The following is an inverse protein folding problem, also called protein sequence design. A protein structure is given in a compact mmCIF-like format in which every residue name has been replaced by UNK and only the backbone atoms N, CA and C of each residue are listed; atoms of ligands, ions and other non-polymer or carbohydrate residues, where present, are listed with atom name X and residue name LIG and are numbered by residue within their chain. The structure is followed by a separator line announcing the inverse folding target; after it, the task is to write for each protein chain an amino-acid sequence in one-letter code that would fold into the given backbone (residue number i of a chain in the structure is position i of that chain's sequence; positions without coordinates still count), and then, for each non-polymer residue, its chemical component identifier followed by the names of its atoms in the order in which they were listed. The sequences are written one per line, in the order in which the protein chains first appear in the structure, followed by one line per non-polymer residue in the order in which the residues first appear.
data_IF_093214558916
#
_entry.id   IF_093214558916
#
_cell.length_a   1.000
_cell.length_b   1.000
_cell.length_c   1.000
_cell.angle_alpha   90.00
_cell.angle_beta   90.00
_cell.angle_gamma   90.00
#
_symmetry.space_group_name_H-M   'P 1'
#
loop_
_entity.id
_entity.type
_entity.pdbx_description
1 polymer ?
#
# COMPACT_ATOMS: atom_id res chain seq x y z
N UNK A 1 1.72 -33.06 -4.38
CA UNK A 1 1.18 -31.79 -3.58
C UNK A 1 0.03 -32.29 -3.02
N UNK A 2 -0.07 -31.79 -2.01
CA UNK A 2 -1.30 -32.03 -0.90
C UNK A 2 -2.16 -31.69 -1.25
N UNK A 3 -3.47 -32.83 -1.22
CA UNK A 3 -4.71 -32.69 -1.67
C UNK A 3 -5.10 -31.31 -1.35
N UNK A 4 -5.19 -30.73 -0.17
CA UNK A 4 -5.25 -29.32 0.28
C UNK A 4 -5.03 -27.85 -0.84
N UNK A 5 -3.90 -28.42 -1.28
CA UNK A 5 -3.16 -27.04 -2.43
C UNK A 5 -4.36 -26.49 -3.48
N UNK A 6 -4.70 -28.00 -3.85
CA UNK A 6 -6.03 -27.68 -4.87
C UNK A 6 -6.87 -27.05 -4.70
N UNK A 7 -7.21 -27.00 -3.58
CA UNK A 7 -8.47 -25.96 -2.71
C UNK A 7 -7.93 -24.77 -2.50
N UNK A 8 -6.71 -24.84 -2.92
CA UNK A 8 -6.40 -23.33 -2.24
C UNK A 8 -6.27 -22.27 -4.03
N UNK A 9 -5.92 -23.21 -4.92
CA UNK A 9 -5.93 -22.38 -6.29
C UNK A 9 -6.97 -22.31 -7.01
N UNK A 10 -7.88 -23.51 -6.90
CA UNK A 10 -9.36 -23.27 -7.57
C UNK A 10 -9.81 -21.82 -6.46
N UNK A 11 -10.08 -22.05 -5.22
CA UNK A 11 -10.81 -21.19 -4.86
C UNK A 11 -10.01 -19.23 -5.38
N UNK A 12 -8.63 -19.35 -5.33
CA UNK A 12 -8.00 -18.48 -5.80
C UNK A 12 -8.28 -17.80 -7.25
N UNK A 13 -8.62 -18.57 -7.74
CA UNK A 13 -8.79 -18.47 -9.51
C UNK A 13 -10.44 -17.88 -9.40
N UNK A 14 -11.44 -18.59 -8.53
CA UNK A 14 -12.50 -18.57 -8.34
C UNK A 14 -12.63 -17.09 -8.17
N UNK A 15 -12.40 -16.56 -6.93
CA UNK A 15 -12.14 -15.46 -6.53
C UNK A 15 -11.72 -14.08 -7.51
N UNK A 16 -10.45 -14.45 -8.15
CA UNK A 16 -10.21 -13.69 -9.14
C UNK A 16 -11.33 -13.12 -10.48
N UNK A 17 -11.43 -14.94 -10.46
CA UNK A 17 -12.40 -14.51 -11.37
C UNK A 17 -13.49 -13.37 -11.02
N UNK A 18 -14.22 -13.72 -9.72
CA UNK A 18 -15.36 -13.11 -9.13
C UNK A 18 -15.31 -11.60 -9.21
N UNK A 19 -14.24 -11.15 -8.48
CA UNK A 19 -13.32 -9.84 -8.91
C UNK A 19 -13.11 -8.95 -9.86
N UNK A 20 -12.68 -9.77 -10.65
CA UNK A 20 -12.38 -9.20 -12.34
C UNK A 20 -13.90 -9.30 -12.82
N UNK A 21 -15.09 -9.75 -12.76
CA UNK A 21 -16.15 -10.12 -13.43
C UNK A 21 -17.15 -8.86 -12.52
N UNK A 22 -16.62 -8.37 -11.35
CA UNK A 22 -17.31 -6.93 -11.00
C UNK A 22 -16.68 -5.71 -11.58
N UNK A 23 -14.75 -6.24 -11.79
CA UNK A 23 -14.06 -4.99 -12.42
C UNK A 23 -14.14 -3.74 -11.97
N UNK A 24 -13.97 -2.74 -12.40
CA UNK A 24 -13.49 -1.37 -11.84
C UNK A 24 -14.91 -0.71 -11.60
N UNK A 25 -14.63 -0.48 -10.03
CA UNK A 25 -16.09 0.38 -9.79
C UNK A 25 -15.45 1.84 -9.75
N UNK A 26 -16.17 2.94 -10.43
CA UNK A 26 -15.71 4.32 -9.15
C UNK A 26 -17.89 4.72 -8.97
N UNK A 27 -17.29 4.94 -7.78
CA UNK A 27 -18.60 5.78 -6.94
C UNK A 27 -17.47 7.46 -7.33
N UNK A 28 -18.51 7.84 -7.71
CA UNK A 28 -18.60 10.22 -8.10
C UNK A 28 -19.58 10.38 -6.86
N UNK A 29 -19.22 11.00 -5.86
CA UNK A 29 -20.28 11.83 -4.74
C UNK A 29 -19.94 13.04 -4.76
N UNK A 30 -20.65 13.69 -5.76
CA UNK A 30 -19.90 15.57 -5.55
C UNK A 30 -18.54 15.83 -6.61
N UNK A 31 -17.75 16.27 -6.36
CA UNK A 31 -16.33 16.15 -6.72
C UNK A 31 -15.04 15.09 -6.56
N UNK A 32 -15.66 14.50 -5.20
CA UNK A 32 -15.26 12.79 -4.71
C UNK A 32 -15.19 11.98 -5.78
N UNK A 33 -14.67 11.13 -6.23
CA UNK A 33 -14.40 9.83 -6.77
C UNK A 33 -13.35 8.98 -6.11
N UNK A 34 -14.42 7.78 -5.93
CA UNK A 34 -13.84 6.72 -5.53
C UNK A 34 -13.34 5.77 -6.44
N UNK A 35 -12.38 5.48 -6.99
CA UNK A 35 -12.42 4.29 -7.56
C UNK A 35 -11.96 2.43 -6.73
N UNK A 36 -12.61 1.83 -6.46
CA UNK A 36 -12.32 0.99 -6.61
C UNK A 36 -12.10 -0.45 -7.28
N UNK A 37 -10.47 -0.90 -7.40
CA UNK A 37 -9.86 -2.02 -8.01
C UNK A 37 -10.91 -3.44 -7.77
N UNK A 38 -10.71 -4.37 -8.86
CA UNK A 38 -11.21 -5.77 -8.48
C UNK A 38 -9.74 -6.35 -7.71
N UNK A 39 -9.05 -6.17 -7.53
CA UNK A 39 -8.33 -6.42 -6.19
C UNK A 39 -9.09 -6.08 -4.86
N UNK A 40 -9.92 -4.95 -4.71
CA UNK A 40 -10.34 -4.79 -3.32
C UNK A 40 -11.46 -5.60 -3.32
N UNK A 41 -12.22 -6.19 -3.97
CA UNK A 41 -13.38 -7.15 -3.98
C UNK A 41 -12.62 -8.37 -3.23
N UNK A 42 -11.30 -8.78 -4.03
CA UNK A 42 -11.11 -9.76 -4.07
C UNK A 42 -10.43 -10.42 -2.59
N UNK A 43 -10.17 -9.14 -2.10
CA UNK A 43 -9.64 -8.72 -0.66
C UNK A 43 -10.82 -9.05 0.40
N UNK A 44 -12.14 -8.18 -0.30
CA UNK A 44 -13.14 -7.94 0.78
C UNK A 44 -14.25 -9.62 0.73
N UNK A 45 -14.08 -10.23 -0.53
CA UNK A 45 -14.44 -11.37 -0.64
C UNK A 45 -13.95 -12.91 0.33
N UNK A 46 -12.20 -13.11 0.04
CA UNK A 46 -11.40 -13.71 1.00
C UNK A 46 -11.91 -13.14 2.58
N UNK A 47 -11.54 -12.20 3.01
CA UNK A 47 -11.93 -11.59 4.36
C UNK A 47 -13.17 -12.04 4.94
N UNK A 48 -14.47 -11.91 4.08
CA UNK A 48 -16.00 -12.30 4.32
C UNK A 48 -15.92 -13.46 4.65
N UNK A 49 -15.31 -14.74 3.61
CA UNK A 49 -15.21 -16.21 3.45
C UNK A 49 -14.22 -16.83 4.34
N UNK A 50 -13.24 -15.63 5.00
CA UNK A 50 -12.14 -16.27 5.66
C UNK A 50 -12.59 -16.50 7.47
N UNK A 51 -13.98 -15.94 7.66
CA UNK A 51 -14.76 -15.63 9.16
C UNK A 51 -15.03 -16.69 9.30
N UNK A 52 -14.64 -17.02 10.79
CA UNK A 52 -15.13 -18.02 11.16
C UNK A 52 -16.51 -19.19 10.94
N UNK A 53 -17.23 -18.16 10.94
CA UNK A 53 -18.84 -18.92 10.56
C UNK A 53 -18.58 -19.31 8.84
N UNK A 54 -18.30 -19.38 8.00
CA UNK A 54 -17.88 -19.47 6.55
C UNK A 54 -16.51 -20.54 6.74
N UNK A 55 -15.85 -20.72 7.53
CA UNK A 55 -14.96 -21.79 7.34
C UNK A 55 -15.71 -23.09 7.62
N UNK A 56 -16.61 -23.30 7.15
CA UNK A 56 -16.68 -24.85 7.03
C UNK A 56 -16.55 -25.68 5.99
N UNK A 57 -16.51 -27.22 6.04
CA UNK A 57 -16.47 -28.17 4.64
C UNK A 57 -15.42 -27.68 4.12
N UNK A 58 -15.61 -27.18 2.56
CA UNK A 58 -14.37 -27.47 1.45
C UNK A 58 -13.72 -25.82 2.25
N UNK A 59 -14.28 -24.74 2.74
CA UNK A 59 -13.52 -23.39 3.65
C UNK A 59 -12.09 -23.64 4.24
N UNK A 60 -12.49 -24.71 4.92
CA UNK A 60 -11.48 -25.24 6.22
C UNK A 60 -10.85 -25.50 5.43
N UNK A 61 -10.38 -26.41 3.87
CA UNK A 61 -9.48 -26.88 3.65
C UNK A 61 -8.31 -26.33 3.04
N UNK A 62 -9.40 -24.85 1.94
CA UNK A 62 -8.85 -23.65 1.54
C UNK A 62 -7.97 -22.79 2.71
N UNK A 63 -8.22 -22.43 3.87
CA UNK A 63 -7.66 -22.01 5.12
C UNK A 63 -7.41 -22.64 5.96
N UNK A 64 -6.43 -23.99 5.49
CA UNK A 64 -6.38 -24.94 6.32
C UNK A 64 -4.64 -24.30 6.79
N UNK A 65 -4.08 -24.47 8.30
CA UNK A 65 -2.67 -23.83 8.67
C UNK A 65 -1.71 -23.59 7.70
N UNK A 66 -1.67 -25.14 6.61
CA UNK A 66 -1.24 -25.25 5.86
C UNK A 66 -1.00 -24.93 4.72
N UNK A 67 -2.21 -23.93 4.28
CA UNK A 67 -2.28 -23.31 2.51
C UNK A 67 -2.05 -21.70 3.63
N UNK A 68 -2.67 -21.56 5.05
CA UNK A 68 -1.80 -20.15 5.26
C UNK A 68 -0.72 -19.43 5.12
N UNK A 69 0.14 -20.72 6.00
CA UNK A 69 1.44 -20.35 6.14
C UNK A 69 2.14 -20.70 4.87
N UNK A 70 1.79 -21.56 3.74
CA UNK A 70 2.12 -21.24 2.22
C UNK A 70 2.01 -20.08 1.70
N UNK A 71 0.65 -19.68 1.54
CA UNK A 71 0.14 -17.86 0.88
C UNK A 71 1.38 -17.41 1.90
N UNK A 72 1.81 -17.16 3.18
CA UNK A 72 1.95 -16.22 4.02
C UNK A 72 3.78 -16.38 3.54
N UNK A 73 4.24 -17.39 3.71
CA UNK A 73 5.75 -17.86 2.97
C UNK A 73 6.04 -17.29 2.02
N UNK A 74 4.97 -17.47 0.90
CA UNK A 74 5.72 -17.51 -0.60
C UNK A 74 4.61 -15.99 -1.34
N UNK A 75 4.07 -15.21 -0.39
CA UNK A 75 3.62 -14.30 -1.08
C UNK A 75 4.62 -13.14 -1.62
N UNK A 76 6.06 -13.23 -1.30
CA UNK A 76 7.05 -12.20 -2.27
C UNK A 76 7.32 -13.06 -3.72
N UNK A 77 7.39 -14.36 -3.81
CA UNK A 77 7.37 -14.78 -4.73
C UNK A 77 6.15 -15.07 -5.87
N UNK A 78 4.72 -14.70 -5.44
CA UNK A 78 3.71 -14.69 -6.17
C UNK A 78 3.46 -12.89 -6.55
N UNK A 79 4.28 -12.37 -5.95
CA UNK A 79 4.34 -10.63 -6.06
C UNK A 79 5.56 -10.48 -6.80
N UNK A 80 6.30 -11.83 -7.81
CA UNK A 80 7.37 -10.73 -8.13
C UNK A 80 6.98 -10.65 -9.86
N UNK A 81 6.16 -11.22 -10.69
CA UNK A 81 5.09 -11.31 -12.03
C UNK A 81 4.98 -9.49 -11.32
N UNK A 82 3.95 -9.26 -11.03
CA UNK A 82 4.05 -7.52 -10.51
C UNK A 82 5.13 -6.51 -9.91
N UNK A 83 6.24 -7.08 -9.44
CA UNK A 83 7.77 -6.36 -9.43
C UNK A 83 8.41 -6.07 -10.68
N UNK A 84 7.90 -7.33 -11.69
CA UNK A 84 9.05 -7.48 -12.94
C UNK A 84 8.02 -6.14 -14.27
N UNK A 85 6.71 -5.88 -13.26
CA UNK A 85 6.13 -5.22 -14.22
C UNK A 85 6.35 -3.84 -14.12
N UNK A 86 6.71 -3.66 -12.35
CA UNK A 86 6.52 -2.02 -12.28
C UNK A 86 8.35 -2.18 -12.69
N UNK A 87 9.29 -2.79 -12.81
CA UNK A 87 10.45 -2.81 -13.72
C UNK A 87 10.52 -2.18 -14.80
N UNK A 88 9.43 -2.83 -15.86
CA UNK A 88 9.40 -2.89 -17.20
C UNK A 88 8.60 -1.19 -16.99
N UNK A 89 7.21 -1.04 -16.53
CA UNK A 89 6.97 0.47 -16.31
C UNK A 89 7.87 1.51 -16.32
N UNK A 90 8.76 1.05 -15.50
CA UNK A 90 10.46 2.40 -15.17
C UNK A 90 10.76 2.29 -16.21
N UNK A 91 11.62 1.26 -16.55
CA UNK A 91 12.75 1.24 -17.49
C UNK A 91 12.54 2.18 -18.64
N UNK A 92 11.76 2.37 -19.11
CA UNK A 92 11.50 3.02 -20.40
C UNK A 92 11.72 4.77 -19.93
N UNK A 93 11.55 5.06 -18.81
CA UNK A 93 11.07 6.60 -18.83
C UNK A 93 12.24 6.51 -17.75
N UNK A 94 13.42 5.70 -17.14
CA UNK A 94 14.35 6.44 -16.68
C UNK A 94 15.13 7.21 -16.73
N UNK A 95 15.39 8.07 -18.04
CA UNK A 95 15.82 9.32 -18.31
C UNK A 95 15.09 10.74 -18.13
N UNK A 96 13.77 10.24 -18.16
CA UNK A 96 13.07 11.51 -17.43
C UNK A 96 12.74 11.81 -15.81
N UNK A 97 12.45 10.32 -15.46
CA UNK A 97 12.35 10.27 -13.96
C UNK A 97 14.71 10.98 -13.28
N UNK A 98 15.83 10.93 -14.17
CA UNK A 98 16.90 11.12 -13.42
C UNK A 98 16.70 12.98 -13.85
N UNK A 99 15.98 13.32 -14.99
CA UNK A 99 16.09 14.62 -14.96
C UNK A 99 15.16 15.21 -14.32
N UNK A 100 14.32 15.37 -13.42
CA UNK A 100 13.19 15.61 -12.74
C UNK A 100 13.53 15.31 -11.09
N UNK A 101 14.21 14.22 -11.03
CA UNK A 101 14.74 13.22 -10.17
C UNK A 101 14.61 13.46 -8.59
N UNK A 102 15.54 15.27 -8.78
CA UNK A 102 15.54 15.71 -7.80
C UNK A 102 14.82 16.08 -6.56
N UNK A 103 13.82 16.95 -7.06
CA UNK A 103 12.56 17.23 -6.84
C UNK A 103 12.34 16.02 -5.74
N UNK A 104 11.62 15.12 -6.51
CA UNK A 104 11.11 14.05 -5.88
C UNK A 104 11.58 13.23 -5.04
N UNK A 105 13.19 13.42 -5.10
CA UNK A 105 14.05 12.69 -4.17
C UNK A 105 13.43 13.48 -3.06
N UNK A 106 13.75 14.82 -2.71
CA UNK A 106 12.91 15.11 -1.68
C UNK A 106 12.05 15.13 -0.97
N UNK A 107 10.89 14.91 -2.55
CA UNK A 107 9.59 14.63 -1.68
C UNK A 107 9.10 13.27 -1.23
N UNK A 108 10.44 12.03 -2.02
CA UNK A 108 10.33 11.31 -1.28
C UNK A 108 10.65 10.78 0.42
N UNK A 109 11.62 11.34 0.35
CA UNK A 109 11.92 11.51 1.68
C UNK A 109 10.62 12.38 2.97
N UNK A 110 9.90 12.64 2.50
CA UNK A 110 8.21 12.93 3.24
C UNK A 110 7.71 10.84 3.74
N UNK A 111 7.72 10.12 2.76
CA UNK A 111 7.88 8.66 3.32
C UNK A 111 8.44 8.72 4.58
N UNK A 112 9.47 9.06 5.13
CA UNK A 112 10.19 8.95 6.24
C UNK A 112 8.76 9.72 7.91
N UNK A 113 8.04 10.32 7.52
CA UNK A 113 6.90 10.79 7.54
C UNK A 113 6.49 9.90 8.78
N UNK A 114 6.21 8.92 7.86
CA UNK A 114 5.71 7.54 9.06
C UNK A 114 5.94 6.70 9.65
N UNK A 115 7.51 7.20 9.73
CA UNK A 115 8.55 6.93 10.66
C UNK A 115 8.53 7.90 11.69
N UNK A 116 8.68 8.97 11.60
CA UNK A 116 9.00 10.33 12.60
C UNK A 116 7.47 10.55 13.15
N UNK A 117 6.20 10.28 12.25
CA UNK A 117 4.92 10.60 13.19
C UNK A 117 4.31 9.61 13.38
N UNK A 118 4.06 8.65 12.29
CA UNK A 118 3.33 7.48 12.41
C UNK A 118 4.10 6.57 13.74
N UNK A 119 4.96 6.20 13.64
CA UNK A 119 5.61 5.30 14.77
C UNK A 119 5.44 5.52 16.42
N UNK A 120 5.54 7.13 16.43
CA UNK A 120 5.26 7.96 17.74
C UNK A 120 3.67 7.48 18.21
N UNK A 121 2.81 8.17 17.15
CA UNK A 121 1.18 7.74 16.98
C UNK A 121 0.84 6.51 18.09
N UNK A 122 1.55 5.21 16.66
CA UNK A 122 1.57 3.70 17.25
C UNK A 122 1.79 3.78 18.48
N UNK A 123 3.01 3.89 18.84
CA UNK A 123 3.34 3.30 20.17
C UNK A 123 2.47 4.03 21.38
N UNK A 124 1.98 5.06 20.81
CA UNK A 124 1.19 5.82 21.65
C UNK A 124 -0.16 5.47 22.33
N UNK A 125 -0.89 4.76 20.79
CA UNK A 125 -1.59 3.85 20.86
C UNK A 125 -1.58 2.02 21.18
N UNK A 126 -0.57 2.18 22.07
CA UNK A 126 -0.29 0.78 22.54
C UNK A 126 0.34 -0.53 21.74
N UNK A 127 0.71 -0.05 20.50
CA UNK A 127 1.28 -0.97 19.69
C UNK A 127 2.89 -1.47 20.13
N UNK A 128 3.25 -2.56 19.42
CA UNK A 128 4.93 -2.63 20.37
C UNK A 128 5.60 -2.80 18.66
N UNK A 129 5.56 -4.53 18.50
CA UNK A 129 6.19 -5.00 17.26
C UNK A 129 5.20 -5.16 16.38
N UNK A 130 4.13 -4.62 15.87
CA UNK A 130 3.16 -4.24 15.21
C UNK A 130 3.23 -3.27 14.61
N UNK A 131 3.88 -2.10 15.48
CA UNK A 131 4.55 -0.55 14.65
C UNK A 131 5.28 -0.62 13.86
N UNK A 132 6.32 -1.45 13.96
CA UNK A 132 7.52 -1.40 13.24
C UNK A 132 7.07 -1.60 12.03
N UNK A 133 5.94 -3.02 11.40
CA UNK A 133 5.49 -2.97 10.27
C UNK A 133 4.23 -2.20 10.04
N UNK A 134 3.73 -1.48 10.63
CA UNK A 134 2.62 -0.35 10.59
C UNK A 134 3.03 1.08 10.11
N UNK A 135 4.42 1.25 10.28
CA UNK A 135 4.77 2.26 10.11
C UNK A 135 6.41 2.61 9.47
N UNK A 136 6.53 1.67 8.76
CA UNK A 136 7.79 1.60 7.38
C UNK A 136 7.44 2.38 5.86
N UNK A 137 5.63 2.59 6.02
CA UNK A 137 5.51 3.53 4.51
C UNK A 137 4.20 3.15 4.81
N UNK A 138 3.62 3.21 3.80
CA UNK A 138 2.40 2.65 2.99
C UNK A 138 1.81 1.04 3.35
N UNK A 139 2.84 0.48 3.18
CA UNK A 139 2.77 -1.25 3.05
C UNK A 139 3.04 -1.54 1.51
N UNK A 140 3.58 -1.56 1.14
CA UNK A 140 3.30 -1.71 -0.23
C UNK A 140 4.25 -2.81 -0.65
N UNK A 141 4.91 -3.45 -1.73
CA UNK A 141 5.49 -4.27 -1.89
C UNK A 141 6.95 -4.20 -1.52
N UNK A 142 7.73 -3.17 -1.94
CA UNK A 142 9.02 -3.32 -0.53
C UNK A 142 9.03 -2.87 0.41
N UNK A 143 7.79 -2.81 1.33
CA UNK A 143 7.73 -2.60 2.53
C UNK A 143 7.40 -4.43 3.14
N UNK A 144 6.66 -4.96 2.37
CA UNK A 144 6.19 -6.54 2.28
C UNK A 144 7.40 -7.17 2.04
N UNK A 145 7.95 -6.97 1.77
CA UNK A 145 9.55 -8.12 0.74
C UNK A 145 9.89 -7.66 2.03
N UNK A 146 10.48 -6.60 2.38
CA UNK A 146 11.71 -6.25 3.65
C UNK A 146 11.22 -6.65 4.93
N UNK A 147 9.70 -6.91 4.95
CA UNK A 147 9.04 -7.16 6.28
C UNK A 147 9.32 -8.90 6.58
N UNK A 148 8.53 -9.47 5.34
CA UNK A 148 8.68 -10.75 5.66
C UNK A 148 10.04 -11.46 5.32
N UNK A 149 11.46 -10.66 4.82
CA UNK A 149 12.43 -11.44 4.78
C UNK A 149 13.05 -11.52 5.98
N UNK A 150 13.17 -10.36 6.59
CA UNK A 150 13.79 -10.53 8.09
C UNK A 150 12.85 -10.37 9.06
N UNK A 151 11.43 -10.95 9.26
CA UNK A 151 10.63 -10.63 10.25
C UNK A 151 9.29 -12.23 9.79
N UNK A 152 9.41 -12.38 8.66
CA UNK A 152 8.46 -12.77 8.11
C UNK A 152 6.91 -12.22 8.51
N UNK A 153 5.84 -12.71 7.49
CA UNK A 153 4.58 -12.49 7.57
C UNK A 153 4.01 -12.65 9.26
N UNK A 154 3.40 -14.02 9.19
CA UNK A 154 3.29 -14.14 10.57
C UNK A 154 3.20 -13.48 11.76
N UNK A 155 4.69 -12.71 11.75
CA UNK A 155 5.31 -12.01 13.12
C UNK A 155 4.37 -10.97 13.75
N UNK A 156 4.93 -10.43 14.51
CA UNK A 156 3.59 -9.34 14.81
C UNK A 156 3.99 -7.88 13.96
N UNK A 157 5.71 -7.81 13.15
CA UNK A 157 5.71 -7.23 12.38
C UNK A 157 4.80 -7.24 10.64
N UNK A 158 5.20 -8.66 10.77
CA UNK A 158 4.33 -8.73 9.59
C UNK A 158 2.89 -8.97 9.39
N UNK A 159 2.38 -9.36 10.57
CA UNK A 159 0.66 -8.44 10.76
C UNK A 159 0.36 -7.19 10.88
N UNK A 160 1.68 -6.46 11.52
CA UNK A 160 1.64 -4.84 10.84
C UNK A 160 1.66 -4.02 9.99
N UNK A 161 2.19 -5.03 8.98
CA UNK A 161 2.60 -4.53 7.82
C UNK A 161 1.08 -5.06 6.71
N UNK A 162 0.77 -6.08 6.80
CA UNK A 162 -0.02 -6.72 6.25
C UNK A 162 -1.33 -6.22 6.54
N UNK A 163 -1.80 -5.80 8.05
CA UNK A 163 -2.74 -4.74 8.16
C UNK A 163 -2.57 -3.72 7.59
N UNK A 164 -1.78 -2.66 7.70
CA UNK A 164 -1.68 -1.56 6.90
C UNK A 164 -2.06 -1.17 5.26
N UNK A 165 -1.54 -2.55 4.76
CA UNK A 165 -1.79 -3.27 3.54
C UNK A 165 -3.21 -3.14 2.88
N UNK A 166 -4.30 -4.06 3.75
CA UNK A 166 -5.30 -4.15 3.45
C UNK A 166 -6.08 -2.70 4.00
N UNK A 167 -5.75 -2.18 5.02
CA UNK A 167 -6.74 -1.00 5.25
C UNK A 167 -6.39 0.34 4.50
N UNK A 168 -5.25 0.52 3.85
CA UNK A 168 -4.32 1.21 3.03
C UNK A 168 -5.05 1.05 1.28
N UNK A 169 -5.25 -0.66 1.16
CA UNK A 169 -5.76 -0.93 -0.12
C UNK A 169 -7.57 -0.61 -0.39
N UNK A 170 -8.28 -0.94 1.08
CA UNK A 170 -9.49 -0.09 1.05
C UNK A 170 -9.87 0.53 1.44
N UNK A 171 -9.46 1.59 2.21
CA UNK A 171 -9.52 2.86 2.84
C UNK A 171 -9.24 4.28 2.01
N UNK A 172 -8.01 3.47 1.67
CA UNK A 172 -6.60 4.88 1.34
C UNK A 172 -7.07 5.62 0.10
N UNK A 173 -7.83 5.22 -1.03
CA UNK A 173 -8.36 6.09 -2.34
C UNK A 173 -9.45 7.03 -1.66
N UNK A 174 -10.45 6.74 -0.29
CA UNK A 174 -11.14 7.55 0.23
C UNK A 174 -10.82 8.62 1.04
N UNK A 175 -9.25 8.03 1.84
CA UNK A 175 -8.79 9.23 2.30
C UNK A 175 -8.39 10.18 1.68
N UNK A 176 -7.52 9.87 0.34
CA UNK A 176 -6.61 10.90 -0.03
C UNK A 176 -7.68 11.58 -0.87
N UNK A 177 -9.11 10.60 -1.54
CA UNK A 177 -9.87 11.70 -2.55
C UNK A 177 -10.11 13.12 -1.31
N UNK A 178 -10.31 12.96 -0.21
CA UNK A 178 -11.03 14.11 0.81
C UNK A 178 -9.55 14.27 1.24
N UNK A 179 -8.60 13.84 1.72
CA UNK A 179 -7.41 14.89 2.33
C UNK A 179 -6.78 15.95 0.98
N UNK A 180 -6.69 15.65 -0.03
CA UNK A 180 -5.51 16.53 -0.95
C UNK A 180 -6.73 17.72 -1.35
N UNK A 181 -8.29 17.67 -1.23
CA UNK A 181 -8.69 19.18 -1.47
C UNK A 181 -9.07 19.61 0.02
N UNK A 182 -8.80 19.29 0.93
CA UNK A 182 -8.80 19.90 2.04
C UNK A 182 -7.18 20.73 2.28
N UNK A 183 -6.26 19.95 1.78
CA UNK A 183 -4.72 20.86 1.85
C UNK A 183 -4.65 21.68 0.48
N UNK A 184 -5.57 21.88 -0.45
CA UNK A 184 -6.05 22.75 -1.43
C UNK A 184 -6.55 24.06 -0.94
N UNK A 185 -7.64 24.13 -0.03
CA UNK A 185 -8.32 24.49 1.10
C UNK A 185 -7.24 25.94 1.81
N UNK A 186 -6.34 24.49 2.44
CA UNK A 186 -5.56 25.48 3.79
C UNK A 186 -4.48 25.88 2.71
N UNK A 187 -4.34 26.42 1.29
CA UNK A 187 -3.45 27.16 0.99
C UNK A 187 -2.22 26.47 0.06
N UNK A 188 -2.19 24.98 -0.05
CA UNK A 188 -1.22 24.53 -0.26
C UNK A 188 -0.99 24.50 -1.81
N UNK A 189 0.34 24.69 -2.64
CA UNK A 189 0.31 24.75 -3.84
C UNK A 189 -0.72 23.86 -4.75
N UNK A 190 -1.09 23.33 -5.96
CA UNK A 190 -1.58 22.77 -6.84
C UNK A 190 -0.73 21.68 -7.16
N UNK A 191 0.20 22.00 -7.37
CA UNK A 191 1.75 21.39 -8.27
C UNK A 191 2.13 20.37 -7.33
N UNK A 192 2.31 21.07 -5.84
CA UNK A 192 2.73 19.99 -4.94
C UNK A 192 1.89 18.90 -4.02
N UNK A 193 0.73 18.98 -4.58
CA UNK A 193 -0.42 18.48 -3.86
C UNK A 193 -0.58 17.35 -5.08
N UNK A 194 -0.66 17.73 -6.01
CA UNK A 194 -0.35 17.14 -7.58
C UNK A 194 0.77 15.59 -7.08
N UNK A 195 1.74 16.32 -7.03
CA UNK A 195 3.49 15.57 -6.44
C UNK A 195 2.98 14.89 -5.67
N UNK A 196 2.82 14.88 -4.78
CA UNK A 196 1.78 14.26 -2.80
C UNK A 196 0.80 12.83 -3.38
N UNK A 197 0.31 13.72 -4.49
CA UNK A 197 -0.78 11.99 -4.81
C UNK A 197 -0.21 11.31 -5.15
N UNK A 198 1.15 11.51 -5.77
CA UNK A 198 1.83 9.70 -5.64
C UNK A 198 2.22 8.90 -4.98
N UNK A 199 1.61 8.38 -3.95
CA UNK A 199 2.31 7.52 -2.90
C UNK A 199 2.56 6.37 -3.09
N UNK A 200 2.66 5.78 -4.33
CA UNK A 200 2.97 4.13 -4.32
C UNK A 200 2.10 3.63 -4.63
N UNK A 201 0.75 4.22 -4.67
CA UNK A 201 -0.44 3.64 -4.99
C UNK A 201 -1.46 4.07 -6.14
N UNK A 202 -1.78 3.38 -7.03
CA UNK A 202 -2.58 3.45 -8.49
C UNK A 202 -4.09 4.23 -7.74
N UNK A 203 -4.73 3.75 -6.63
CA UNK A 203 -5.86 3.57 -6.44
C UNK A 203 -6.19 5.33 -5.45
N UNK A 204 -4.83 5.16 -4.34
CA UNK A 204 -4.78 6.44 -3.99
C UNK A 204 -4.22 7.75 -4.88
N UNK A 205 -3.38 7.23 -5.30
CA UNK A 205 -3.22 8.65 -6.43
C UNK A 205 -4.30 8.95 -7.59
N UNK A 206 -4.98 8.01 -8.02
CA UNK A 206 -6.48 8.43 -8.59
C UNK A 206 -7.23 8.84 -7.83
N UNK A 207 -7.34 8.97 -6.85
CA UNK A 207 -8.56 9.29 -6.00
C UNK A 207 -7.80 11.17 -5.11
N UNK A 208 -6.76 10.76 -5.46
CA UNK A 208 -6.46 12.25 -4.81
C UNK A 208 -6.31 13.49 -6.04
N UNK A 209 -5.69 12.54 -7.17
CA UNK A 209 -5.51 13.54 -8.29
C UNK A 209 -6.90 13.60 -9.11
N UNK A 210 -7.96 13.14 -9.12
CA UNK A 210 -9.31 13.60 -10.02
C UNK A 210 -10.03 14.55 -9.00
N UNK A 211 -9.69 14.00 -7.53
CA UNK A 211 -10.54 15.40 -7.03
C UNK A 211 -9.51 16.68 -6.44
N UNK A 212 -8.31 16.63 -6.89
CA UNK A 212 -7.39 17.96 -7.40
C UNK A 212 -8.08 18.58 -8.55
N UNK A 213 -8.36 17.69 -9.84
CA UNK A 213 -8.29 18.25 -11.17
C UNK A 213 -10.11 18.57 -11.07
N UNK A 214 -11.05 17.76 -10.16
CA UNK A 214 -12.29 18.41 -10.26
C UNK A 214 -12.61 19.80 -9.80
N UNK A 215 -11.62 19.76 -8.74
CA UNK A 215 -11.47 21.40 -7.80
C UNK A 215 -10.81 22.52 -9.11
N UNK A 216 -9.79 22.40 -9.80
CA UNK A 216 -8.66 23.03 -10.79
C UNK A 216 -8.42 22.34 -11.93
N UNK A 217 -10.03 22.67 -12.60
CA UNK A 217 -10.07 21.60 -14.28
C UNK A 217 -8.64 22.60 -15.10
N UNK A 218 -8.18 24.13 -14.99
CA UNK A 218 -7.71 24.35 -16.07
C UNK A 218 -6.40 24.03 -15.47
N UNK A 219 -5.85 23.01 -14.79
CA UNK A 219 -4.77 22.61 -14.24
C UNK A 219 -4.61 20.78 -14.78
N UNK A 220 -5.38 20.26 -15.20
CA UNK A 220 -5.53 18.93 -15.57
C UNK A 220 -4.30 18.03 -15.81
N UNK A 221 -4.24 18.53 -17.04
CA UNK A 221 -2.48 18.14 -17.34
C UNK A 221 -1.61 17.74 -16.20
N UNK A 222 -1.19 19.01 -15.95
CA UNK A 222 -0.18 19.01 -14.71
C UNK A 222 -0.74 17.83 -13.46
N UNK A 223 -1.51 18.39 -13.20
CA UNK A 223 -1.97 17.28 -11.90
C UNK A 223 -1.91 16.32 -12.47
N UNK A 224 -2.16 15.80 -13.15
CA UNK A 224 -2.57 14.24 -13.61
C UNK A 224 -0.55 13.63 -13.72
N UNK A 225 -0.06 14.62 -14.84
CA UNK A 225 1.11 14.67 -15.39
C UNK A 225 1.99 14.15 -13.77
N UNK A 226 2.01 15.18 -13.05
CA UNK A 226 2.55 15.56 -11.94
C UNK A 226 2.73 13.98 -11.13
N UNK A 227 1.59 13.67 -10.55
CA UNK A 227 0.97 12.52 -9.71
C UNK A 227 1.08 11.07 -10.20
N UNK A 228 1.53 11.01 -11.94
CA UNK A 228 2.07 9.91 -12.41
C UNK A 228 3.21 9.72 -12.51
N UNK A 229 4.36 10.92 -12.73
CA UNK A 229 5.43 11.46 -12.65
C UNK A 229 5.97 10.69 -11.07
N UNK A 230 5.08 11.39 -9.88
CA UNK A 230 5.69 10.86 -8.72
C UNK A 230 5.57 9.58 -8.43
N UNK A 231 4.07 9.29 -8.78
CA UNK A 231 4.09 7.73 -8.29
C UNK A 231 4.91 6.82 -8.83
N UNK A 232 4.93 6.90 -10.32
CA UNK A 232 6.39 6.00 -10.65
C UNK A 232 7.65 6.39 -10.04
N UNK A 233 8.16 7.29 -9.34
CA UNK A 233 9.29 7.62 -8.71
C UNK A 233 9.20 7.00 -7.43
N UNK A 234 8.21 7.31 -6.87
CA UNK A 234 8.20 6.28 -5.49
C UNK A 234 7.49 4.81 -5.69
N UNK A 235 7.37 4.31 -6.74
CA UNK A 235 7.29 2.99 -6.68
C UNK A 235 9.32 2.56 -7.34
N UNK A 236 9.46 3.09 -7.85
CA UNK A 236 10.79 2.86 -8.04
C UNK A 236 12.34 2.71 -6.78
N UNK A 237 12.12 4.47 -6.31
CA UNK A 237 13.02 4.74 -5.34
C UNK A 237 12.36 4.89 -3.75
N UNK A 238 11.30 4.11 -3.84
CA UNK A 238 10.72 4.49 -2.62
C UNK A 238 11.16 3.16 -1.57
N UNK A 239 11.56 2.08 -2.07
CA UNK A 239 11.90 1.10 -1.42
C UNK A 239 13.78 1.31 -1.34
N UNK A 240 14.31 2.34 -1.54
CA UNK A 240 15.75 2.37 -1.23
C UNK A 240 15.88 3.20 -0.44
N UNK A 241 14.78 4.61 -0.76
CA UNK A 241 14.45 5.38 0.53
C UNK A 241 14.14 4.78 1.79
N UNK A 242 12.88 3.60 1.58
CA UNK A 242 12.48 2.43 2.96
C UNK A 242 13.88 2.06 3.53
N UNK A 243 14.61 1.18 2.47
CA UNK A 243 15.75 0.72 3.36
C UNK A 243 16.96 1.17 4.17
N UNK A 244 17.74 2.24 3.32
CA UNK A 244 18.43 3.12 3.58
C UNK A 244 18.18 4.24 4.37
N UNK A 245 17.47 4.80 4.30
CA UNK A 245 16.80 5.98 5.50
C UNK A 245 15.86 5.70 6.66
N UNK A 246 14.17 4.65 6.43
CA UNK A 246 13.45 4.33 7.05
C UNK A 246 13.57 3.61 7.84
N UNK A 247 14.36 2.73 7.78
CA UNK A 247 14.75 1.58 8.37
C UNK A 247 15.41 2.14 9.62
N UNK A 248 16.60 1.97 9.37
CA UNK A 248 17.80 3.05 10.31
C UNK A 248 16.67 4.04 11.23
N UNK A 249 15.98 5.09 10.69
CA UNK A 249 15.60 5.86 11.55
C UNK A 249 14.48 5.04 12.39
N UNK A 250 13.59 4.49 11.97
CA UNK A 250 12.80 3.61 12.46
C UNK A 250 13.50 2.45 13.33
N UNK A 251 14.25 1.88 13.44
CA UNK A 251 15.40 1.16 14.87
C UNK A 251 15.60 2.37 15.74
N UNK A 252 15.99 3.14 15.21
CA UNK A 252 16.77 4.45 16.31
C UNK A 252 15.25 4.85 17.18
N UNK A 253 14.07 5.18 15.94
CA UNK A 253 13.16 6.01 17.19
C UNK A 253 12.33 4.98 18.34
N UNK A 254 12.40 3.84 17.75
CA UNK A 254 11.41 2.62 18.23
C UNK A 254 12.17 2.18 19.10
N UNK A 255 13.38 2.35 19.32
CA UNK A 255 14.49 1.97 20.10
C UNK A 255 14.04 2.95 21.66
N UNK A 256 14.40 4.45 21.08
CA UNK A 256 14.34 5.40 22.06
C UNK A 256 12.60 5.85 22.92
N UNK A 257 11.35 5.32 21.94
CA UNK A 257 10.30 5.45 22.43
C UNK A 257 10.14 4.14 23.25
N UNK A 258 10.25 3.18 23.22
CA UNK A 258 10.31 1.75 23.58
C UNK A 258 10.93 1.58 24.95
N UNK A 259 12.57 2.77 25.00
CA UNK A 259 12.93 2.32 26.18
C UNK A 259 12.34 3.15 27.43
N UNK A 260 11.81 1.62 28.14
CA UNK A 260 11.67 1.39 29.64
C UNK A 260 10.35 0.18 29.64
N UNK A 261 9.84 0.01 28.30
CA UNK A 261 8.79 -1.00 28.49
C UNK A 261 9.88 -2.58 28.01
N UNK A 262 9.78 -3.05 29.15
CA UNK A 262 10.06 -4.74 29.27
C UNK A 262 9.59 -5.65 29.38
N UNK A 263 8.87 -5.72 27.46
CA UNK A 263 7.71 -6.47 27.19
C UNK A 263 8.21 -7.09 25.90
#
# INVERSE_FOLDING_TARGET
MKRDFWYLIVFAVMIIFAAEWIGFQSITIGAITITLLPLVFAILLTMVLGMSVFRKGIMKKVYSKANIGFASQYLIFIMLPLMARYGADVAPRIKDILQVGWVFIIQDLGNLGTVLIGLPIAVLLGLRREAIGATLGIGREGELAYISEKYTLESKEGRGVLSLYIIGTLFGALFFSVFAPILLDLGFRPEALAMAAGVGSSSMMTGASSTLVARLPEMEETILSYAAASQLLTSFLGTFTMIFLAVPLQKFMYKLLVRGDES
#
